data_IF_469452819162
#
_entry.id   IF_469452819162
#
_cell.length_a   1.000
_cell.length_b   1.000
_cell.length_c   1.000
_cell.angle_alpha   90.00
_cell.angle_beta   90.00
_cell.angle_gamma   90.00
#
_symmetry.space_group_name_H-M   'P 1'
#
loop_
_entity.id
_entity.type
_entity.pdbx_description
1 polymer ?
#
# COMPACT_ATOMS: atom_id res chain seq x y z
N UNK A 1 21.79 40.69 11.91
CA UNK A 1 22.56 40.01 10.72
C UNK A 1 21.87 39.42 9.78
N UNK A 2 21.37 39.80 8.45
CA UNK A 2 20.07 39.55 8.14
C UNK A 2 20.60 38.44 7.32
N UNK A 3 20.48 37.57 7.01
CA UNK A 3 21.12 36.51 5.69
C UNK A 3 20.50 36.64 4.49
N UNK A 4 18.92 37.19 4.67
CA UNK A 4 18.13 37.31 2.92
C UNK A 4 18.68 38.86 2.42
N UNK A 5 19.11 39.53 2.78
CA UNK A 5 19.23 40.49 2.17
C UNK A 5 20.42 40.60 1.24
N UNK A 6 21.70 40.03 1.56
CA UNK A 6 23.30 39.74 0.56
C UNK A 6 22.63 38.49 -0.60
N UNK A 7 21.57 37.71 -0.48
CA UNK A 7 21.59 36.89 -1.38
C UNK A 7 21.52 37.82 -2.81
N UNK A 8 19.78 38.61 -3.26
CA UNK A 8 19.98 39.49 -4.00
C UNK A 8 21.06 40.09 -4.54
N UNK A 9 21.67 40.68 -3.89
CA UNK A 9 23.12 41.39 -4.33
C UNK A 9 23.83 40.18 -5.03
N UNK A 10 24.47 38.97 -4.78
CA UNK A 10 24.99 38.05 -5.10
C UNK A 10 24.40 37.57 -6.41
N UNK A 11 23.04 37.59 -6.51
CA UNK A 11 22.72 37.00 -7.80
C UNK A 11 23.03 37.96 -8.84
N UNK A 12 23.17 39.34 -8.72
CA UNK A 12 23.32 40.71 -9.76
C UNK A 12 24.25 40.65 -9.96
N UNK A 13 25.56 40.47 -8.82
CA UNK A 13 27.05 40.24 -9.50
C UNK A 13 27.15 39.16 -10.37
N UNK A 14 26.24 37.63 -10.06
CA UNK A 14 26.79 36.73 -10.62
C UNK A 14 26.30 36.71 -12.30
N UNK A 15 25.26 37.77 -12.60
CA UNK A 15 24.85 37.30 -13.68
C UNK A 15 25.18 38.54 -14.30
N UNK A 16 25.85 40.21 -13.25
CA UNK A 16 26.71 41.25 -14.54
C UNK A 16 28.25 40.13 -14.97
N UNK A 17 28.76 39.37 -14.26
CA UNK A 17 29.81 38.75 -14.64
C UNK A 17 29.36 37.24 -15.93
N UNK A 18 28.50 36.89 -15.89
CA UNK A 18 27.88 35.77 -16.87
C UNK A 18 27.70 36.79 -18.47
N UNK A 19 26.94 37.93 -18.12
CA UNK A 19 26.48 38.71 -19.36
C UNK A 19 27.75 39.51 -20.13
N UNK A 20 28.57 39.91 -18.96
CA UNK A 20 30.04 40.77 -19.66
C UNK A 20 30.95 39.86 -20.28
N UNK A 21 31.40 38.58 -19.70
CA UNK A 21 31.38 37.70 -20.44
C UNK A 21 31.02 37.20 -21.81
N UNK A 22 29.52 37.09 -22.22
CA UNK A 22 28.30 36.82 -23.18
C UNK A 22 29.09 37.67 -24.18
N UNK A 23 28.52 39.05 -23.36
CA UNK A 23 28.62 39.98 -24.67
C UNK A 23 30.08 40.37 -24.80
N UNK A 24 30.99 40.11 -24.19
CA UNK A 24 32.59 40.17 -24.77
C UNK A 24 32.69 39.57 -26.07
N UNK A 25 32.45 38.51 -26.17
CA UNK A 25 32.18 36.96 -26.78
C UNK A 25 31.68 37.00 -28.06
N UNK A 26 30.17 37.44 -27.89
CA UNK A 26 29.17 37.46 -28.76
C UNK A 26 28.10 38.96 -29.30
N UNK A 27 28.12 38.75 -30.45
CA UNK A 27 27.12 40.11 -30.85
C UNK A 27 26.20 39.65 -30.42
N UNK A 28 25.35 41.20 -29.73
CA UNK A 28 24.07 40.41 -29.14
C UNK A 28 22.90 42.52 -29.74
N UNK A 29 22.42 42.12 -29.87
CA UNK A 29 21.12 43.45 -30.72
C UNK A 29 20.72 44.01 -28.95
N UNK A 30 21.35 45.88 -29.08
CA UNK A 30 20.57 46.35 -28.00
C UNK A 30 19.01 46.37 -27.44
N UNK A 31 18.37 46.05 -28.47
CA UNK A 31 17.10 45.55 -28.33
C UNK A 31 17.29 43.82 -26.81
N UNK A 32 17.75 43.05 -27.17
CA UNK A 32 17.53 41.74 -26.96
C UNK A 32 18.46 41.61 -25.35
N UNK A 33 19.72 42.67 -24.95
CA UNK A 33 20.21 42.75 -23.70
C UNK A 33 19.02 42.54 -22.32
N UNK A 34 18.00 43.44 -22.25
CA UNK A 34 16.79 43.76 -21.64
C UNK A 34 16.50 42.35 -21.02
N UNK A 35 16.17 41.63 -21.86
CA UNK A 35 15.56 40.46 -21.71
C UNK A 35 16.52 39.38 -21.39
N UNK A 36 17.82 38.98 -22.07
CA UNK A 36 18.70 38.24 -21.94
C UNK A 36 18.79 38.18 -20.42
N UNK A 37 19.15 39.78 -19.91
CA UNK A 37 19.55 40.02 -18.40
C UNK A 37 18.12 39.51 -17.46
N UNK A 38 17.40 39.38 -17.75
CA UNK A 38 15.94 38.92 -17.02
C UNK A 38 15.99 37.38 -16.96
N UNK A 39 16.10 36.65 -18.58
CA UNK A 39 16.45 35.13 -18.26
C UNK A 39 17.07 34.60 -17.62
N UNK A 40 18.52 35.78 -17.61
CA UNK A 40 19.65 34.81 -17.05
C UNK A 40 19.74 35.08 -15.35
N UNK A 41 18.84 35.95 -14.62
CA UNK A 41 18.52 36.48 -13.58
C UNK A 41 17.91 35.40 -13.22
N UNK A 42 16.85 35.05 -13.98
CA UNK A 42 15.63 34.13 -13.52
C UNK A 42 15.87 33.18 -13.37
N UNK A 43 16.82 32.54 -13.90
CA UNK A 43 17.26 31.12 -13.94
C UNK A 43 18.27 31.07 -13.12
N UNK A 44 19.05 31.84 -12.51
CA UNK A 44 20.14 31.84 -11.19
C UNK A 44 19.52 31.77 -10.43
N UNK A 45 17.78 32.84 -9.99
CA UNK A 45 17.29 32.51 -8.92
C UNK A 45 16.47 30.88 -8.75
N UNK A 46 15.77 30.60 -9.49
CA UNK A 46 15.42 29.55 -9.37
C UNK A 46 16.29 28.28 -10.05
N UNK A 47 17.50 28.25 -9.83
CA UNK A 47 18.79 27.10 -9.23
C UNK A 47 18.74 27.25 -8.06
N UNK A 48 18.75 28.34 -7.22
CA UNK A 48 19.28 28.75 -5.88
C UNK A 48 18.01 28.90 -5.18
N UNK A 49 16.85 28.92 -5.33
CA UNK A 49 15.62 28.16 -4.83
C UNK A 49 15.41 27.40 -4.80
N UNK A 50 15.59 25.86 -4.08
CA UNK A 50 15.36 24.82 -4.48
C UNK A 50 13.27 24.59 -4.61
N UNK A 51 13.50 25.06 -5.63
CA UNK A 51 12.16 23.86 -6.19
C UNK A 51 11.10 23.20 -5.12
N UNK A 52 10.53 23.22 -4.34
CA UNK A 52 10.08 22.25 -3.26
C UNK A 52 9.82 20.91 -4.54
N UNK A 53 10.77 19.97 -4.13
CA UNK A 53 11.00 18.61 -4.62
C UNK A 53 9.67 18.00 -4.31
N UNK A 54 8.91 17.70 -5.83
CA UNK A 54 7.49 16.81 -5.59
C UNK A 54 7.57 15.94 -3.95
N UNK A 55 6.86 16.35 -3.13
CA UNK A 55 7.14 16.03 -1.84
C UNK A 55 7.40 14.43 -1.72
N UNK A 56 8.24 14.03 -1.40
CA UNK A 56 8.09 12.52 -1.00
C UNK A 56 6.69 12.23 -0.21
N UNK A 57 6.59 10.99 -1.11
CA UNK A 57 4.59 11.02 -1.20
C UNK A 57 4.54 11.15 0.94
N UNK A 58 3.87 12.29 1.40
CA UNK A 58 3.30 12.54 2.43
C UNK A 58 2.73 11.04 3.01
N UNK A 59 3.02 10.68 3.63
CA UNK A 59 2.63 9.48 4.57
C UNK A 59 1.15 10.01 4.35
N UNK A 60 0.05 9.08 4.22
CA UNK A 60 -1.28 9.63 3.70
C UNK A 60 -2.00 9.59 5.53
N UNK A 61 -2.60 11.44 5.10
CA UNK A 61 -3.18 11.56 6.25
C UNK A 61 -3.75 11.07 7.09
N UNK A 62 -4.18 10.37 8.54
CA UNK A 62 -4.98 10.01 8.77
C UNK A 62 -6.55 10.25 8.68
N UNK A 63 -6.76 11.34 8.14
CA UNK A 63 -8.34 11.77 7.92
C UNK A 63 -8.24 11.22 6.28
N UNK A 64 -7.17 11.21 5.33
CA UNK A 64 -7.31 10.38 4.04
C UNK A 64 -7.23 9.33 4.31
N UNK A 65 -6.70 8.30 4.81
CA UNK A 65 -6.93 7.55 5.04
C UNK A 65 -8.49 6.44 6.01
N UNK A 66 -9.08 7.73 6.40
CA UNK A 66 -10.70 7.38 6.63
C UNK A 66 -11.48 7.69 5.72
N UNK A 67 -10.82 8.67 4.37
CA UNK A 67 -12.03 9.40 3.51
C UNK A 67 -11.91 8.05 2.39
N UNK A 68 -10.51 7.39 2.43
CA UNK A 68 -10.50 6.14 1.02
C UNK A 68 -11.09 5.17 1.41
N UNK A 69 -11.41 5.06 2.41
CA UNK A 69 -12.07 3.69 2.80
C UNK A 69 -14.09 3.73 2.71
N UNK A 70 -14.51 3.78 2.20
CA UNK A 70 -15.77 3.60 1.63
C UNK A 70 -16.44 2.34 1.64
N UNK A 71 -18.14 2.31 1.93
CA UNK A 71 -18.33 0.83 2.27
C UNK A 71 -18.45 -0.12 1.30
N UNK A 72 -18.80 0.45 -0.11
CA UNK A 72 -19.00 -0.25 -1.60
C UNK A 72 -17.41 0.08 -2.25
N UNK A 73 -16.72 1.10 -1.82
CA UNK A 73 -15.49 0.94 -2.40
C UNK A 73 -14.42 1.54 -1.75
N UNK A 74 -13.15 1.36 -2.13
CA UNK A 74 -11.64 1.79 -1.96
C UNK A 74 -11.13 2.15 -2.71
N UNK A 75 -10.46 4.10 -2.45
CA UNK A 75 -9.89 4.76 -3.18
C UNK A 75 -8.28 4.28 -2.95
N UNK A 76 -7.89 4.53 -4.29
CA UNK A 76 -6.42 3.85 -4.49
C UNK A 76 -5.61 5.51 -4.29
N UNK A 77 -4.60 5.54 -3.46
CA UNK A 77 -3.57 6.38 -3.28
C UNK A 77 -2.33 6.69 -4.59
N UNK A 78 -2.61 5.24 -5.41
CA UNK A 78 -1.69 5.54 -6.89
C UNK A 78 -2.04 6.47 -7.80
N UNK A 79 -3.95 6.60 -7.97
CA UNK A 79 -4.43 6.80 -9.34
C UNK A 79 -6.00 7.36 -8.44
N UNK A 80 -6.17 8.11 -7.13
CA UNK A 80 -7.18 8.40 -6.82
C UNK A 80 -8.71 7.52 -7.12
N UNK A 81 -8.43 6.31 -8.02
CA UNK A 81 -9.85 6.32 -8.66
C UNK A 81 -10.43 4.86 -7.54
N UNK A 82 -11.97 4.57 -7.35
CA UNK A 82 -12.44 3.80 -6.38
C UNK A 82 -12.54 2.80 -7.32
N UNK A 83 -12.21 1.49 -6.09
CA UNK A 83 -12.29 0.02 -6.54
C UNK A 83 -12.50 -0.93 -5.12
N UNK A 84 -13.66 -1.83 -6.07
CA UNK A 84 -14.00 -2.81 -5.39
C UNK A 84 -13.11 -3.68 -4.02
N UNK A 85 -11.91 -4.09 -5.36
CA UNK A 85 -10.70 -4.56 -4.50
C UNK A 85 -9.39 -4.15 -4.94
N UNK A 86 -9.18 -3.39 -3.87
CA UNK A 86 -6.99 -3.10 -4.25
C UNK A 86 -6.32 -4.06 -4.66
N UNK A 87 -6.76 -5.13 -3.92
CA UNK A 87 -5.55 -6.73 -4.59
C UNK A 87 -5.42 -6.13 -6.01
N UNK A 88 -6.54 -6.49 -6.66
CA UNK A 88 -6.25 -7.02 -8.35
C UNK A 88 -5.42 -5.31 -8.89
N UNK A 89 -5.88 -4.43 -8.36
CA UNK A 89 -5.37 -2.97 -8.81
C UNK A 89 -3.64 -2.76 -8.79
N UNK A 90 -2.92 -3.51 -7.33
CA UNK A 90 -1.70 -3.60 -6.93
C UNK A 90 -0.91 -4.31 -7.66
N UNK A 91 -1.57 -5.78 -7.86
CA UNK A 91 -1.50 -7.14 -8.80
C UNK A 91 -1.18 -6.35 -10.02
N UNK A 92 -2.00 -5.24 -10.46
CA UNK A 92 -1.52 -4.90 -12.00
C UNK A 92 -0.28 -3.98 -12.35
N UNK A 93 0.11 -3.51 -11.46
CA UNK A 93 1.08 -2.96 -11.18
C UNK A 93 2.56 -3.78 -10.29
N UNK A 94 2.50 -4.65 -10.54
CA UNK A 94 3.48 -5.83 -9.64
C UNK A 94 3.73 -5.42 -8.23
N UNK A 95 2.62 -4.35 -7.45
CA UNK A 95 2.95 -4.09 -5.99
C UNK A 95 2.51 -5.07 -5.16
N UNK A 96 3.10 -5.41 -4.69
CA UNK A 96 2.67 -5.99 -2.95
C UNK A 96 2.05 -5.42 -2.36
N UNK A 97 0.49 -5.83 -1.64
CA UNK A 97 -0.29 -5.71 -0.33
C UNK A 97 0.50 -4.47 0.60
N UNK A 98 1.72 -4.95 0.76
CA UNK A 98 2.44 -4.78 2.27
C UNK A 98 3.98 -3.53 1.50
N UNK A 99 3.99 -3.53 0.33
CA UNK A 99 4.73 -2.67 -0.23
C UNK A 99 4.01 -1.37 -0.41
N UNK A 100 2.56 -1.63 -0.60
CA UNK A 100 1.98 -0.31 -0.89
C UNK A 100 1.37 0.33 0.53
N UNK A 101 1.10 -0.26 1.69
CA UNK A 101 1.18 -0.12 2.89
C UNK A 101 2.62 1.00 3.50
N UNK A 102 3.53 0.30 3.13
CA UNK A 102 4.85 0.78 3.58
C UNK A 102 4.85 1.99 3.01
N UNK A 103 4.91 2.03 1.59
CA UNK A 103 5.32 3.42 0.26
C UNK A 103 4.34 4.52 1.13
N UNK A 104 2.91 4.35 1.25
CA UNK A 104 2.12 5.52 1.77
C UNK A 104 2.21 5.75 3.54
N UNK A 105 2.45 4.77 4.14
CA UNK A 105 2.42 4.82 5.60
C UNK A 105 1.25 4.26 5.83
N UNK A 106 0.41 3.06 5.13
CA UNK A 106 -0.88 2.84 6.02
C UNK A 106 -0.85 2.10 6.84
N UNK A 107 -1.88 1.92 7.96
CA UNK A 107 -1.78 0.76 8.85
C UNK A 107 -1.79 -0.28 8.54
N UNK A 108 -1.14 -1.71 9.82
CA UNK A 108 -1.67 -3.22 8.86
C UNK A 108 -2.60 -2.98 8.76
N UNK A 109 -3.54 -3.07 9.72
CA UNK A 109 -5.27 -3.34 9.49
C UNK A 109 -5.95 -2.83 8.01
N UNK A 110 -5.24 -1.72 7.53
CA UNK A 110 -5.95 -1.36 6.03
C UNK A 110 -6.17 -2.64 5.25
N UNK A 111 -8.19 -2.13 5.29
CA UNK A 111 -8.61 -3.02 4.06
C UNK A 111 -8.44 -2.96 2.86
N UNK A 112 -8.46 -4.00 2.17
CA UNK A 112 -7.52 -4.06 0.58
C UNK A 112 -8.94 -4.89 0.01
N UNK A 113 -10.12 -5.01 -0.06
CA UNK A 113 -11.67 -5.24 -0.18
C UNK A 113 -12.51 -4.24 0.44
N UNK A 114 -13.50 -3.92 -0.50
CA UNK A 114 -14.45 -3.33 0.46
C UNK A 114 -15.91 -4.03 0.84
N UNK A 115 -16.72 -3.64 2.22
CA UNK A 115 -17.35 -3.94 2.93
C UNK A 115 -18.34 -4.62 2.81
N UNK A 116 -18.74 -4.19 1.62
CA UNK A 116 -19.94 -4.90 0.58
C UNK A 116 -19.07 -6.19 -0.34
N UNK A 117 -18.02 -5.82 -0.70
CA UNK A 117 -17.45 -7.00 -1.48
C UNK A 117 -17.44 -8.28 -0.86
N UNK A 118 -16.75 -7.83 0.32
CA UNK A 118 -16.44 -8.97 1.23
C UNK A 118 -17.86 -9.52 1.82
N UNK A 119 -19.09 -8.78 2.09
CA UNK A 119 -20.07 -9.37 2.62
C UNK A 119 -20.79 -10.34 1.25
N UNK A 120 -20.79 -9.86 0.27
CA UNK A 120 -21.40 -10.57 -1.29
C UNK A 120 -20.95 -11.66 -0.75
N UNK A 121 -19.24 -12.11 -0.91
CA UNK A 121 -18.42 -13.18 -1.37
C UNK A 121 -18.72 -13.88 0.24
N UNK A 122 -19.21 -13.42 1.48
CA UNK A 122 -19.35 -14.56 2.31
C UNK A 122 -21.07 -14.82 2.74
N UNK A 123 -21.57 -14.05 1.78
CA UNK A 123 -23.14 -14.75 1.68
C UNK A 123 -22.97 -15.96 1.04
N UNK A 124 -22.79 -15.57 -0.25
CA UNK A 124 -22.07 -16.56 -1.55
C UNK A 124 -21.20 -18.02 -0.81
N UNK A 125 -20.45 -17.72 -0.19
CA UNK A 125 -19.85 -18.87 0.90
C UNK A 125 -20.54 -19.41 1.49
N UNK A 126 -21.72 -19.32 2.12
CA UNK A 126 -22.38 -19.94 3.31
C UNK A 126 -23.56 -20.37 2.63
N UNK A 127 -24.24 -20.21 1.46
CA UNK A 127 -25.44 -20.47 0.88
C UNK A 127 -24.60 -21.66 -0.14
N UNK A 128 -23.08 -21.70 -0.36
CA UNK A 128 -22.56 -22.86 -1.13
C UNK A 128 -21.97 -23.77 -0.24
N UNK A 129 -22.36 -23.79 1.08
CA UNK A 129 -21.94 -24.55 2.07
C UNK A 129 -20.83 -24.59 3.17
N UNK A 130 -19.84 -23.37 2.18
CA UNK A 130 -18.71 -23.41 3.06
C UNK A 130 -18.82 -22.53 4.71
N UNK A 131 -19.20 -23.47 6.06
CA UNK A 131 -19.38 -23.05 7.08
C UNK A 131 -20.13 -24.56 7.86
N UNK A 132 -21.07 -25.53 7.42
CA UNK A 132 -22.01 -26.49 7.54
C UNK A 132 -21.13 -27.51 8.50
N UNK A 133 -19.81 -27.81 7.88
CA UNK A 133 -19.13 -28.74 8.77
C UNK A 133 -19.13 -28.38 10.26
N UNK A 134 -18.72 -26.99 10.62
CA UNK A 134 -18.48 -26.68 11.80
C UNK A 134 -19.90 -26.39 12.82
N UNK A 135 -20.79 -26.34 12.05
CA UNK A 135 -22.47 -26.28 12.69
C UNK A 135 -22.52 -27.79 13.22
N UNK A 136 -22.13 -28.31 11.89
CA UNK A 136 -22.47 -30.30 12.82
C UNK A 136 -22.03 -30.92 13.13
N UNK A 137 -20.36 -30.37 13.38
CA UNK A 137 -19.56 -30.90 14.73
C UNK A 137 -20.01 -30.10 16.04
N UNK A 138 -20.23 -28.77 16.17
CA UNK A 138 -21.28 -28.82 17.04
C UNK A 138 -22.25 -29.28 17.94
N UNK A 139 -23.03 -29.53 16.32
CA UNK A 139 -24.53 -30.23 17.06
C UNK A 139 -23.92 -31.71 17.22
N UNK A 140 -22.74 -32.49 16.74
CA UNK A 140 -22.51 -33.67 17.76
C UNK A 140 -22.36 -33.53 19.02
N UNK A 141 -21.68 -32.21 19.18
CA UNK A 141 -20.89 -32.38 20.71
C UNK A 141 -22.18 -32.01 21.62
N UNK A 142 -23.26 -31.09 21.04
CA UNK A 142 -24.30 -31.12 21.80
C UNK A 142 -24.85 -32.13 21.87
N UNK A 143 -25.38 -32.81 21.07
CA UNK A 143 -26.26 -33.92 20.98
C UNK A 143 -25.63 -34.71 22.09
N UNK A 144 -24.35 -35.48 21.57
CA UNK A 144 -23.57 -36.38 23.17
C UNK A 144 -23.23 -36.07 24.36
N UNK A 145 -23.66 -34.04 24.54
CA UNK A 145 -23.68 -33.57 26.02
C UNK A 145 -25.33 -33.92 26.48
N UNK A 146 -26.51 -33.74 25.88
CA UNK A 146 -27.90 -34.02 25.97
C UNK A 146 -27.86 -36.14 26.55
N UNK A 147 -27.14 -36.66 25.62
CA UNK A 147 -27.60 -37.78 25.97
C UNK A 147 -26.91 -39.08 27.15
N UNK A 148 -25.64 -37.30 27.40
CA UNK A 148 -25.09 -38.05 28.69
C UNK A 148 -25.73 -37.03 30.05
N UNK A 149 -27.04 -36.72 29.98
CA UNK A 149 -27.57 -35.95 30.95
C UNK A 149 -28.79 -36.96 31.71
N UNK A 150 -28.68 -38.63 30.76
CA UNK A 150 -30.18 -39.28 31.22
C UNK A 150 -29.62 -40.53 32.09
N UNK A 151 -28.93 -40.55 32.75
CA UNK A 151 -28.86 -41.31 33.79
C UNK A 151 -28.31 -41.37 35.37
N UNK A 152 -28.96 -41.87 36.00
CA UNK A 152 -28.83 -41.42 37.28
C UNK A 152 -27.82 -41.68 38.19
N UNK A 153 -26.99 -40.73 38.94
CA UNK A 153 -26.67 -40.64 40.16
C UNK A 153 -25.55 -42.13 40.75
N UNK A 154 -24.08 -41.25 40.59
CA UNK A 154 -23.08 -41.43 41.37
C UNK A 154 -21.77 -41.03 41.28
N UNK A 155 -21.57 -40.67 42.51
CA UNK A 155 -19.83 -39.57 42.15
C UNK A 155 -19.08 -40.16 42.40
N UNK A 156 -17.59 -39.60 42.18
CA UNK A 156 -16.31 -39.70 42.54
C UNK A 156 -15.45 -38.32 42.48
N UNK A 157 -14.78 -38.23 43.08
CA UNK A 157 -13.51 -36.85 43.04
C UNK A 157 -12.57 -36.87 42.50
N UNK A 158 -12.27 -36.19 41.85
CA UNK A 158 -10.96 -36.10 41.34
C UNK A 158 -10.45 -34.84 40.86
N UNK A 159 -9.32 -34.37 41.38
CA UNK A 159 -8.83 -32.41 41.45
C UNK A 159 -8.17 -32.12 40.09
N UNK A 160 -9.04 -30.85 40.13
CA UNK A 160 -8.05 -29.60 39.58
C UNK A 160 -6.59 -30.26 38.36
N UNK A 161 -6.58 -29.18 37.36
CA UNK A 161 -5.23 -29.17 36.61
C UNK A 161 -5.09 -27.82 35.72
N UNK A 162 -4.47 -27.06 35.86
CA UNK A 162 -4.03 -25.55 35.44
C UNK A 162 -3.35 -25.74 34.16
N UNK A 163 -3.88 -24.08 33.32
CA UNK A 163 -3.48 -24.03 32.19
C UNK A 163 -2.02 -23.73 32.37
N UNK A 164 -0.98 -23.89 31.04
CA UNK A 164 -1.09 -22.24 30.04
C UNK A 164 -0.63 -22.27 29.00
N UNK A 165 -0.74 -21.47 28.23
CA UNK A 165 -0.06 -20.92 26.63
C UNK A 165 1.50 -21.97 26.35
N UNK A 166 1.51 -21.85 25.11
CA UNK A 166 2.78 -21.50 24.47
C UNK A 166 2.87 -21.02 23.11
N UNK A 167 3.30 -20.58 22.26
CA UNK A 167 3.63 -20.22 20.98
C UNK A 167 4.69 -20.94 20.29
N UNK A 168 4.96 -21.34 19.35
CA UNK A 168 5.88 -21.90 18.25
C UNK A 168 6.67 -21.50 17.07
N UNK A 169 7.69 -21.47 16.44
CA UNK A 169 7.86 -20.97 15.17
C UNK A 169 8.63 -21.23 14.46
N UNK A 170 9.41 -20.92 12.90
CA UNK A 170 8.53 -21.32 12.23
C UNK A 170 8.83 -21.65 10.78
N UNK A 171 10.28 -22.07 10.10
CA UNK A 171 10.44 -22.58 8.66
C UNK A 171 11.68 -22.31 8.93
N UNK A 172 12.65 -23.04 8.14
CA UNK A 172 12.39 -23.38 6.46
C UNK A 172 12.94 -24.63 5.81
N UNK A 173 12.81 -24.48 4.62
CA UNK A 173 13.52 -24.77 2.95
C UNK A 173 13.43 -26.48 2.80
N UNK A 174 12.74 -26.58 1.50
CA UNK A 174 13.32 -27.32 0.61
C UNK A 174 12.53 -27.50 -0.45
N UNK A 175 12.88 -27.48 -1.86
CA UNK A 175 11.82 -27.51 -3.17
C UNK A 175 13.16 -28.35 -3.84
N UNK A 176 13.11 -29.07 -5.41
CA UNK A 176 12.20 -29.08 -5.98
C UNK A 176 11.65 -30.86 -6.78
N UNK A 177 10.98 -30.73 -7.86
CA UNK A 177 10.24 -30.04 -8.95
C UNK A 177 8.79 -30.59 -9.37
N UNK A 178 7.64 -29.68 -9.36
CA UNK A 178 6.49 -30.75 -10.19
C UNK A 178 6.67 -30.83 -11.50
N UNK A 179 6.52 -32.63 -11.52
CA UNK A 179 6.42 -33.19 -12.83
C UNK A 179 4.95 -32.91 -13.81
N UNK A 180 5.34 -32.27 -14.88
CA UNK A 180 3.97 -31.59 -15.36
C UNK A 180 2.92 -32.96 -16.56
N UNK A 181 2.37 -33.22 -16.14
CA UNK A 181 1.23 -33.84 -17.15
C UNK A 181 1.02 -33.45 -18.17
N UNK A 182 2.09 -32.99 -19.35
CA UNK A 182 1.37 -33.52 -20.67
C UNK A 182 0.29 -34.81 -21.35
N UNK A 183 -0.46 -34.51 -21.45
CA UNK A 183 -1.31 -35.40 -22.42
C UNK A 183 -0.50 -35.96 -23.66
N UNK A 184 -0.70 -37.18 -24.08
CA UNK A 184 -0.38 -37.25 -25.71
C UNK A 184 -1.49 -36.98 -26.55
N UNK A 185 -1.08 -36.52 -27.71
CA UNK A 185 -2.27 -37.01 -29.03
C UNK A 185 -1.37 -36.89 -30.17
N UNK A 186 -1.34 -37.99 -30.93
CA UNK A 186 -0.64 -38.24 -32.28
C UNK A 186 -1.21 -39.63 -32.96
N UNK A 187 -1.74 -38.40 -34.14
CA UNK A 187 -2.09 -39.24 -35.30
C UNK A 187 -2.01 -37.59 -36.23
N UNK A 188 -0.93 -38.39 -37.59
CA UNK A 188 -1.25 -38.86 -38.40
C UNK A 188 -2.89 -38.39 -39.31
N UNK A 189 -3.17 -38.05 -40.06
CA UNK A 189 -1.86 -38.25 -41.74
C UNK A 189 -1.36 -37.02 -42.25
#
# INVERSE_FOLDING_TARGET
MDENSTKPDQFATLTTDIIAAYVGHNNVQASDLPRLIADVFAALKAAADPKPAVAAPARATPSEIRRSITHDVLISFEDGKPYKTLRRHLTLRGLTPEAYRQKWGLPVDYPMTSASYSKQRSELAQTLGLGQQRRRSLRTVTEAADEASGSDGAGFEAEVGAAPEAEASEAPAARPPRRGGRKAAARAE
#
